data_IF_533401492890
#
_entry.id   IF_533401492890
#
_cell.length_a   1.000
_cell.length_b   1.000
_cell.length_c   1.000
_cell.angle_alpha   90.00
_cell.angle_beta   90.00
_cell.angle_gamma   90.00
#
_symmetry.space_group_name_H-M   'P 1'
#
loop_
_entity.id
_entity.type
_entity.pdbx_description
1 polymer ?
#
# COMPACT_ATOMS: atom_id res chain seq x y z
N UNK A 1 13.33 21.70 13.05
CA UNK A 1 13.94 22.46 12.29
C UNK A 1 15.50 23.04 12.39
N UNK A 2 16.58 22.40 11.95
CA UNK A 2 18.24 23.19 12.44
C UNK A 2 17.94 24.16 11.07
N UNK A 3 18.99 25.41 11.54
CA UNK A 3 18.72 26.72 10.59
C UNK A 3 19.20 25.97 9.65
N UNK A 4 20.57 24.96 9.62
CA UNK A 4 20.94 24.34 8.19
C UNK A 4 20.05 23.71 7.32
N UNK A 5 19.54 22.78 7.75
CA UNK A 5 18.38 22.14 6.86
C UNK A 5 17.43 23.44 5.94
N UNK A 6 16.92 24.10 6.54
CA UNK A 6 16.17 25.35 6.06
C UNK A 6 17.15 26.34 5.02
N UNK A 7 18.52 26.62 5.06
CA UNK A 7 18.81 27.16 4.38
C UNK A 7 19.41 26.58 2.82
N UNK A 8 19.71 25.00 3.15
CA UNK A 8 19.92 24.74 2.25
C UNK A 8 18.88 23.98 1.17
N UNK A 9 17.68 23.98 2.18
CA UNK A 9 16.45 23.45 1.37
C UNK A 9 16.01 24.58 0.32
N UNK A 10 16.11 25.89 0.86
CA UNK A 10 15.77 27.49 0.82
C UNK A 10 16.59 27.62 -1.02
N UNK A 11 17.85 27.26 -0.97
CA UNK A 11 19.05 27.72 -1.91
C UNK A 11 18.65 26.94 -3.43
N UNK A 12 18.16 24.86 -2.65
CA UNK A 12 17.98 24.30 -3.55
C UNK A 12 16.71 24.84 -4.61
N UNK A 13 15.56 25.37 -3.66
CA UNK A 13 14.49 25.31 -4.41
C UNK A 13 14.69 26.60 -5.38
N UNK A 14 15.73 27.67 -4.95
CA UNK A 14 15.86 28.96 -6.19
C UNK A 14 16.48 28.45 -7.14
N UNK A 15 17.28 27.53 -6.44
CA UNK A 15 17.89 26.90 -8.04
C UNK A 15 17.33 25.93 -8.83
N UNK A 16 15.83 25.19 -8.44
CA UNK A 16 15.01 24.28 -9.11
C UNK A 16 15.68 23.12 -9.14
N UNK A 17 16.86 22.79 -8.37
CA UNK A 17 17.62 21.86 -8.89
C UNK A 17 18.23 21.10 -7.28
N UNK A 18 18.30 19.87 -6.70
CA UNK A 18 19.49 19.96 -5.64
C UNK A 18 20.24 18.65 -6.42
N UNK A 19 21.73 18.95 -6.10
CA UNK A 19 22.92 18.56 -6.10
C UNK A 19 22.86 17.17 -5.30
N UNK A 20 24.09 16.75 -5.52
CA UNK A 20 24.28 15.29 -4.75
C UNK A 20 24.55 16.11 -3.51
N UNK A 21 25.55 16.84 -3.33
CA UNK A 21 26.32 17.48 -1.81
C UNK A 21 24.70 18.50 -1.29
N UNK A 22 24.26 18.96 -2.11
CA UNK A 22 23.20 19.54 -0.70
C UNK A 22 22.26 18.29 -0.60
N UNK A 23 22.07 17.29 -1.50
CA UNK A 23 21.44 16.48 -0.85
C UNK A 23 22.46 15.51 0.00
N UNK A 24 23.47 15.22 0.04
CA UNK A 24 23.97 14.29 1.11
C UNK A 24 24.15 15.51 2.67
N UNK A 25 24.22 16.76 2.44
CA UNK A 25 23.86 17.91 3.26
C UNK A 25 22.38 18.01 3.97
N UNK A 26 21.11 17.69 2.95
CA UNK A 26 20.12 16.96 3.65
C UNK A 26 20.00 16.11 4.44
N UNK A 27 20.86 15.06 3.61
CA UNK A 27 20.64 13.69 5.08
C UNK A 27 21.12 13.68 5.96
N UNK A 28 22.43 14.55 5.94
CA UNK A 28 23.07 14.37 7.38
C UNK A 28 22.10 15.61 8.49
N UNK A 29 21.96 16.73 7.72
CA UNK A 29 20.64 17.71 8.62
C UNK A 29 19.81 16.90 9.28
N UNK A 30 18.70 16.50 8.10
CA UNK A 30 17.50 15.80 8.38
C UNK A 30 17.48 14.32 9.65
N UNK A 31 18.98 13.75 9.59
CA UNK A 31 18.70 12.10 10.72
C UNK A 31 19.62 12.42 11.74
N UNK A 32 20.06 14.09 11.55
CA UNK A 32 21.18 14.07 12.65
C UNK A 32 20.72 13.99 14.33
N UNK A 33 19.06 13.85 14.23
CA UNK A 33 18.76 13.51 15.38
C UNK A 33 17.69 11.97 15.48
N UNK A 34 18.25 11.62 14.23
CA UNK A 34 17.52 10.19 14.02
C UNK A 34 15.91 9.87 13.64
N UNK A 35 15.27 11.19 13.53
CA UNK A 35 13.71 11.48 13.33
C UNK A 35 13.79 12.97 12.83
N UNK A 36 12.67 12.51 11.56
CA UNK A 36 12.33 13.57 10.37
C UNK A 36 10.94 14.59 11.44
N UNK A 37 11.19 15.68 11.95
CA UNK A 37 10.26 16.67 12.30
C UNK A 37 9.18 16.63 10.98
N UNK A 38 7.79 17.37 11.91
CA UNK A 38 6.83 17.92 11.32
C UNK A 38 7.15 18.73 10.33
N UNK A 39 8.08 19.75 10.64
CA UNK A 39 8.42 21.44 9.76
C UNK A 39 9.73 20.64 8.84
N UNK A 40 10.20 19.87 9.05
CA UNK A 40 11.18 19.16 8.05
C UNK A 40 10.43 18.59 6.72
N UNK A 41 9.85 17.86 7.15
CA UNK A 41 8.71 16.93 6.07
C UNK A 41 7.87 18.08 5.38
N UNK A 42 7.74 19.34 5.91
CA UNK A 42 6.80 19.96 5.17
C UNK A 42 7.76 21.00 4.25
N UNK A 43 9.13 21.37 4.73
CA UNK A 43 9.78 21.86 4.13
C UNK A 43 10.37 20.73 2.51
N UNK A 44 10.56 19.14 2.76
CA UNK A 44 11.06 18.59 2.33
C UNK A 44 9.77 18.78 1.07
N UNK A 45 8.37 18.79 1.48
CA UNK A 45 7.59 18.79 0.25
C UNK A 45 7.54 19.81 -0.83
N UNK A 46 7.73 21.28 0.26
CA UNK A 46 8.02 22.72 -0.66
C UNK A 46 9.17 22.50 -1.37
N UNK A 47 10.09 21.86 -1.05
CA UNK A 47 11.29 21.57 -2.04
C UNK A 47 11.04 20.56 -3.06
N UNK A 48 10.41 19.61 -2.92
CA UNK A 48 9.73 18.58 -3.48
C UNK A 48 9.21 19.48 -4.97
N UNK A 49 8.06 20.11 -4.64
CA UNK A 49 7.30 20.92 -5.47
C UNK A 49 7.75 21.75 -5.95
N UNK A 50 8.92 22.54 -5.46
CA UNK A 50 9.78 23.41 -6.52
C UNK A 50 10.79 22.90 -7.62
N UNK A 51 11.15 21.49 -7.47
CA UNK A 51 11.98 21.11 -8.63
C UNK A 51 11.38 20.80 -10.00
N UNK A 52 12.53 21.02 -11.08
CA UNK A 52 12.09 20.88 -12.13
C UNK A 52 12.22 19.09 -12.28
N UNK A 53 13.56 18.76 -12.36
CA UNK A 53 13.71 17.59 -12.36
C UNK A 53 14.20 16.95 -10.67
N UNK A 54 13.71 16.07 -10.67
CA UNK A 54 13.26 14.90 -9.89
C UNK A 54 14.58 13.72 -9.89
N UNK A 55 15.86 13.57 -9.81
CA UNK A 55 16.95 12.68 -9.80
C UNK A 55 16.72 11.78 -9.05
N UNK A 56 16.80 10.55 -8.98
CA UNK A 56 16.43 8.99 -8.59
C UNK A 56 17.02 9.17 -6.85
N UNK A 57 18.08 9.64 -6.90
CA UNK A 57 18.30 9.94 -5.43
C UNK A 57 17.88 11.21 -4.74
N UNK A 58 17.22 11.99 -5.46
CA UNK A 58 16.26 12.72 -4.96
C UNK A 58 14.98 12.02 -4.27
N UNK A 59 14.35 11.40 -5.50
CA UNK A 59 13.04 10.52 -5.10
C UNK A 59 13.47 9.48 -3.78
N UNK A 60 14.67 9.06 -3.95
CA UNK A 60 15.12 7.70 -3.11
C UNK A 60 15.16 8.53 -1.50
N UNK A 61 15.59 9.49 -1.42
CA UNK A 61 15.42 10.40 0.23
C UNK A 61 13.84 11.16 0.31
N UNK A 62 12.94 11.87 -0.59
CA UNK A 62 12.12 11.88 -0.25
C UNK A 62 10.73 10.94 0.45
N UNK A 63 11.20 10.04 -0.33
CA UNK A 63 10.52 8.65 -0.13
C UNK A 63 10.58 7.78 1.40
N UNK A 64 11.66 8.31 1.61
CA UNK A 64 12.34 7.44 3.07
C UNK A 64 12.08 8.76 4.21
N UNK A 65 12.39 10.04 3.93
CA UNK A 65 12.38 10.89 4.50
C UNK A 65 10.38 11.29 5.48
N UNK A 66 9.72 11.21 4.17
CA UNK A 66 8.56 11.17 4.48
C UNK A 66 7.88 10.20 4.92
N UNK A 67 8.16 8.78 4.32
CA UNK A 67 7.59 7.03 4.83
C UNK A 67 8.32 6.98 6.43
N UNK A 68 9.53 7.51 6.73
CA UNK A 68 9.90 7.84 8.79
C UNK A 68 8.93 8.68 9.19
N UNK A 69 8.64 10.13 8.67
CA UNK A 69 8.22 10.49 9.34
C UNK A 69 6.46 10.11 9.90
N UNK A 70 5.92 9.78 8.73
CA UNK A 70 4.59 8.98 8.49
C UNK A 70 4.13 7.74 9.59
N UNK A 71 5.48 7.00 9.25
CA UNK A 71 5.02 5.55 9.55
C UNK A 71 5.71 5.08 10.86
N UNK A 72 6.95 6.42 11.40
CA UNK A 72 7.76 5.32 12.51
C UNK A 72 7.83 6.60 13.35
N UNK A 73 7.41 8.04 13.53
CA UNK A 73 7.17 8.69 14.51
C UNK A 73 6.29 8.60 15.91
N UNK A 74 5.13 7.58 15.52
CA UNK A 74 4.36 7.39 16.56
C UNK A 74 4.12 5.70 16.70
N UNK A 75 4.16 5.26 18.00
CA UNK A 75 4.18 3.97 18.48
C UNK A 75 2.63 4.05 18.00
N UNK A 76 2.15 2.21 17.23
CA UNK A 76 2.89 1.29 17.60
C UNK A 76 4.01 1.86 15.69
N UNK A 77 5.10 1.46 15.66
CA UNK A 77 6.12 1.62 14.47
C UNK A 77 5.28 0.86 13.15
N UNK A 78 5.39 1.29 11.78
CA UNK A 78 4.12 0.99 11.19
C UNK A 78 2.94 1.30 10.83
N UNK A 79 2.43 1.88 11.86
CA UNK A 79 1.23 2.54 11.62
C UNK A 79 0.80 3.98 11.46
N UNK A 80 0.28 4.26 10.13
CA UNK A 80 -0.28 5.47 9.92
C UNK A 80 -1.41 6.17 10.95
N UNK A 81 -1.45 7.24 11.53
CA UNK A 81 -2.80 7.83 12.60
C UNK A 81 -3.48 8.20 11.32
N UNK A 82 -4.99 8.45 11.90
CA UNK A 82 -5.52 9.23 11.41
C UNK A 82 -4.98 10.40 10.26
N UNK A 83 -4.49 11.88 11.47
CA UNK A 83 -4.00 12.44 11.25
C UNK A 83 -2.87 12.74 10.28
N UNK A 84 -2.05 12.07 9.93
CA UNK A 84 -0.84 11.77 9.45
C UNK A 84 -1.53 11.54 8.35
N UNK A 85 -2.46 10.25 8.02
CA UNK A 85 -3.18 9.99 7.03
C UNK A 85 -4.11 11.44 5.83
N UNK A 86 -4.45 12.15 6.87
CA UNK A 86 -5.57 13.27 6.71
C UNK A 86 -3.96 14.10 6.44
N UNK A 87 -3.18 14.53 6.31
CA UNK A 87 -1.93 15.79 6.17
C UNK A 87 -1.22 15.29 5.17
N UNK A 88 -0.94 13.75 4.88
CA UNK A 88 -0.36 13.53 3.60
C UNK A 88 -1.63 13.41 2.49
N UNK A 89 -2.73 13.28 2.44
CA UNK A 89 -3.62 13.15 1.66
C UNK A 89 -3.29 14.91 1.04
N UNK A 90 -3.85 15.21 2.01
CA UNK A 90 -4.03 17.10 1.75
C UNK A 90 -2.57 17.75 0.68
N UNK A 91 -1.39 17.27 1.60
CA UNK A 91 -0.26 17.22 1.06
C UNK A 91 -0.47 16.81 -0.94
N UNK A 92 -0.16 15.37 -0.78
CA UNK A 92 -0.58 14.87 -2.17
C UNK A 92 -1.29 15.70 -3.12
N UNK A 93 -2.63 15.97 -2.52
CA UNK A 93 -3.53 16.46 -3.32
C UNK A 93 -3.39 18.07 -3.66
N UNK A 94 -2.70 18.96 -2.95
CA UNK A 94 -2.71 19.99 -3.07
C UNK A 94 -3.18 20.86 -4.49
N UNK A 95 -2.38 20.29 -5.69
CA UNK A 95 -2.61 20.29 -6.83
C UNK A 95 -4.14 19.82 -7.64
N UNK A 96 -4.81 19.26 -6.70
CA UNK A 96 -5.49 18.27 -7.34
C UNK A 96 -4.77 16.84 -8.13
N UNK A 97 -3.73 16.92 -8.18
CA UNK A 97 -3.32 14.83 -8.52
C UNK A 97 -1.94 14.75 -7.98
N UNK A 98 -1.66 13.36 -8.13
CA UNK A 98 0.10 13.46 -7.87
C UNK A 98 0.65 13.75 -9.17
N UNK A 99 1.89 14.85 -8.83
CA UNK A 99 2.20 15.57 -9.88
C UNK A 99 3.96 15.11 -9.91
N UNK A 100 4.12 14.32 -9.35
CA UNK A 100 5.35 13.53 -9.58
C UNK A 100 5.90 12.46 -9.38
N UNK A 101 6.89 11.83 -10.33
CA UNK A 101 7.16 10.30 -9.82
C UNK A 101 7.75 10.05 -8.62
N UNK A 102 8.31 11.11 -7.78
CA UNK A 102 8.70 11.21 -6.29
C UNK A 102 7.27 10.78 -5.13
N UNK A 103 6.18 11.54 -5.45
CA UNK A 103 4.95 11.52 -4.95
C UNK A 103 4.34 10.20 -5.06
N UNK A 104 4.35 9.64 -6.67
CA UNK A 104 3.56 8.68 -6.57
C UNK A 104 4.41 7.26 -6.69
N UNK A 105 5.39 7.11 -6.39
CA UNK A 105 6.37 6.21 -5.94
C UNK A 105 6.12 6.21 -4.30
N UNK A 106 6.05 7.39 -3.29
CA UNK A 106 5.72 7.98 -1.84
C UNK A 106 4.42 6.81 -1.66
N UNK A 107 3.29 7.49 -2.50
CA UNK A 107 2.20 6.58 -1.89
C UNK A 107 2.24 5.09 -2.25
N UNK A 108 3.06 4.17 -3.32
CA UNK A 108 3.12 3.09 -3.04
C UNK A 108 4.12 2.46 -2.53
N UNK A 109 5.35 3.17 -1.61
CA UNK A 109 6.34 2.81 -0.90
C UNK A 109 5.48 2.93 0.49
N UNK A 110 4.70 3.73 1.10
CA UNK A 110 3.89 3.50 1.67
C UNK A 110 2.85 2.31 2.45
N UNK A 111 2.20 2.25 1.63
CA UNK A 111 1.16 0.64 1.86
C UNK A 111 2.12 -0.16 1.51
N UNK A 112 3.98 -0.54 0.55
CA UNK A 112 4.60 -1.45 1.18
C UNK A 112 4.51 -1.85 2.44
N UNK A 113 5.24 -0.80 3.35
CA UNK A 113 5.89 -0.96 4.16
C UNK A 113 5.09 -0.26 5.32
N UNK A 114 3.45 -0.35 5.61
CA UNK A 114 2.83 0.17 6.43
C UNK A 114 2.02 -1.45 6.67
N UNK A 115 2.15 -1.98 8.11
CA UNK A 115 1.54 -2.43 8.84
C UNK A 115 0.13 -2.54 8.47
N UNK A 116 -0.73 -1.20 8.68
CA UNK A 116 -1.71 -1.00 8.59
C UNK A 116 -1.79 0.39 8.06
N UNK A 117 -2.93 1.09 7.36
CA UNK A 117 -3.02 2.40 7.17
C UNK A 117 -4.93 2.62 7.53
N UNK A 118 -5.04 4.05 7.62
CA UNK A 118 -6.33 4.82 7.47
C UNK A 118 -6.88 4.13 6.40
N UNK A 119 -8.46 3.81 7.09
CA UNK A 119 -9.50 3.59 5.69
C UNK A 119 -9.47 4.95 5.03
N UNK A 120 -9.39 5.81 4.79
CA UNK A 120 -8.93 7.45 3.74
C UNK A 120 -8.00 6.93 3.56
N UNK A 121 -7.36 6.68 3.76
CA UNK A 121 -5.37 6.49 2.99
C UNK A 121 -5.66 5.27 2.03
N UNK A 122 -6.83 4.23 2.23
CA UNK A 122 -7.12 3.22 1.35
C UNK A 122 -7.42 3.42 0.14
N UNK A 123 -8.71 4.22 0.20
CA UNK A 123 -9.55 4.51 -0.47
C UNK A 123 -8.59 5.71 -1.67
N UNK A 124 -7.63 6.54 -0.83
CA UNK A 124 -7.19 7.37 -1.17
C UNK A 124 -6.06 6.85 -2.71
N UNK A 125 -5.24 6.12 -1.71
CA UNK A 125 -4.51 5.12 -2.42
C UNK A 125 -4.90 4.55 -4.05
N UNK A 126 -5.97 3.44 -3.81
CA UNK A 126 -6.98 3.33 -5.36
C UNK A 126 -7.20 4.22 -6.17
N UNK A 127 -7.58 5.32 -5.78
CA UNK A 127 -8.58 6.39 -6.41
C UNK A 127 -7.30 7.10 -7.33
N UNK A 128 -6.06 7.06 -6.52
CA UNK A 128 -4.74 7.40 -7.22
C UNK A 128 -4.60 6.84 -8.13
N UNK A 129 -3.84 5.35 -7.91
CA UNK A 129 -3.40 4.08 -9.08
C UNK A 129 -4.31 4.31 -10.28
N UNK A 130 -5.70 4.26 -9.94
CA UNK A 130 -6.63 4.37 -11.01
C UNK A 130 -6.28 5.37 -11.80
N UNK A 131 -6.85 6.52 -11.46
CA UNK A 131 -6.14 7.42 -12.17
C UNK A 131 -5.00 8.04 -13.04
N UNK A 132 -3.85 7.38 -11.92
CA UNK A 132 -2.42 7.82 -13.02
C UNK A 132 -2.33 6.78 -13.76
N UNK A 133 -2.84 5.68 -13.62
CA UNK A 133 -2.72 4.69 -14.60
C UNK A 133 -3.34 5.03 -15.67
N UNK A 134 -5.05 5.86 -15.52
CA UNK A 134 -5.77 6.18 -16.98
C UNK A 134 -5.34 7.31 -17.39
N UNK A 135 -4.60 8.45 -17.08
CA UNK A 135 -4.34 9.50 -17.11
C UNK A 135 -3.15 10.49 -17.20
N UNK A 136 -2.60 9.68 -15.80
CA UNK A 136 -0.49 9.90 -15.65
C UNK A 136 0.29 9.43 -16.94
N UNK A 137 1.05 10.46 -16.96
CA UNK A 137 2.46 10.47 -18.27
C UNK A 137 3.60 10.56 -17.51
N UNK A 138 4.75 10.19 -17.62
CA UNK A 138 5.72 10.75 -17.37
C UNK A 138 6.45 9.84 -17.20
N UNK A 139 7.74 10.22 -16.45
CA UNK A 139 8.54 8.86 -15.87
C UNK A 139 8.38 8.29 -14.37
N UNK A 140 8.51 6.91 -14.24
CA UNK A 140 8.66 5.97 -13.40
C UNK A 140 10.05 6.10 -12.57
N UNK A 141 9.94 5.75 -11.42
CA UNK A 141 11.25 5.32 -10.47
C UNK A 141 12.06 4.53 -10.96
N UNK A 142 10.92 2.91 -11.14
CA UNK A 142 11.75 2.01 -11.75
C UNK A 142 12.19 1.54 -13.02
N UNK A 143 12.67 2.70 -13.77
CA UNK A 143 11.79 2.97 -14.85
C UNK A 143 11.31 2.73 -16.01
N UNK A 144 10.42 3.45 -16.96
CA UNK A 144 9.52 3.12 -18.53
C UNK A 144 8.80 4.24 -17.50
N UNK A 145 8.17 4.68 -18.06
CA UNK A 145 6.57 5.84 -18.03
C UNK A 145 5.38 5.25 -18.22
N UNK A 146 4.58 5.87 -17.10
CA UNK A 146 3.08 5.76 -17.74
C UNK A 146 2.74 6.51 -18.52
N UNK A 147 1.48 5.64 -18.93
CA UNK A 147 0.88 6.45 -20.52
C UNK A 147 -0.66 6.80 -20.24
N UNK A 148 -1.27 7.54 -21.32
CA UNK A 148 -2.43 8.17 -21.25
C UNK A 148 -3.60 7.69 -22.28
N UNK A 149 -2.87 6.53 -22.96
CA UNK A 149 -3.27 5.89 -23.99
C UNK A 149 -3.34 3.96 -23.96
N UNK A 150 -2.56 3.72 -22.74
CA UNK A 150 -2.59 1.90 -22.60
C UNK A 150 -1.97 2.02 -21.36
N UNK A 151 -2.16 0.39 -20.70
CA UNK A 151 -1.46 0.21 -19.59
C UNK A 151 -0.20 -0.30 -20.19
N UNK A 152 0.82 0.66 -19.56
CA UNK A 152 2.09 0.10 -19.67
C UNK A 152 2.81 -0.98 -18.95
N UNK A 153 3.93 -1.20 -19.04
CA UNK A 153 4.87 -2.24 -17.86
C UNK A 153 5.07 -1.45 -16.59
N UNK A 154 5.47 -0.47 -16.31
CA UNK A 154 5.79 0.49 -15.54
C UNK A 154 4.34 0.27 -14.46
N UNK A 155 3.26 0.53 -15.16
CA UNK A 155 2.05 0.67 -14.46
C UNK A 155 1.64 -0.74 -13.83
N UNK A 156 1.87 -1.56 -14.61
CA UNK A 156 1.91 -3.13 -13.81
C UNK A 156 2.38 -3.14 -12.90
N UNK A 157 3.71 -2.70 -12.89
CA UNK A 157 4.57 -2.85 -11.36
C UNK A 157 4.15 -2.27 -10.36
N UNK A 158 3.68 -0.88 -10.76
CA UNK A 158 3.33 0.15 -9.83
C UNK A 158 2.13 -0.64 -9.02
N UNK A 159 0.82 -0.89 -9.53
CA UNK A 159 -0.39 -1.62 -9.68
C UNK A 159 0.14 -2.83 -8.75
N UNK A 160 0.88 -3.74 -8.93
CA UNK A 160 1.36 -5.34 -8.27
C UNK A 160 1.68 -4.84 -7.18
N UNK A 161 3.03 -3.72 -6.66
CA UNK A 161 3.51 -3.49 -5.86
C UNK A 161 2.51 -3.11 -4.62
N UNK A 162 1.26 -2.30 -5.13
CA UNK A 162 0.33 -1.38 -4.19
C UNK A 162 -0.76 -2.99 -4.11
N UNK A 163 -1.18 -3.19 -4.75
CA UNK A 163 -2.21 -4.28 -4.66
C UNK A 163 -1.96 -5.53 -3.40
N UNK A 164 -0.98 -5.79 -3.59
CA UNK A 164 -0.55 -7.14 -3.05
C UNK A 164 0.77 -6.68 -1.38
N UNK A 165 0.57 -5.33 -1.28
CA UNK A 165 0.95 -4.72 -0.35
C UNK A 165 0.38 -5.26 1.59
N UNK A 166 1.27 -4.81 2.42
CA UNK A 166 0.17 -4.87 3.50
C UNK A 166 -0.20 -3.78 4.13
N UNK A 167 0.03 -2.57 3.44
CA UNK A 167 -1.18 -1.73 4.02
C UNK A 167 -1.68 -1.67 3.01
N UNK A 168 -2.07 -2.49 1.78
CA UNK A 168 -3.06 -2.73 0.80
C UNK A 168 -4.55 -2.66 1.55
N UNK A 169 -5.60 -2.77 0.82
CA UNK A 169 -6.99 -2.64 1.26
C UNK A 169 -7.56 -3.87 2.05
N UNK A 170 -7.29 -4.78 1.21
CA UNK A 170 -7.48 -6.53 1.68
C UNK A 170 -6.15 -7.11 1.91
N UNK A 171 -4.87 -6.70 2.62
CA UNK A 171 -3.16 -7.51 2.04
C UNK A 171 -3.82 -9.42 2.13
N UNK A 172 -3.06 -9.67 1.35
CA UNK A 172 -2.57 -11.41 1.17
C UNK A 172 -3.94 -11.82 0.32
N UNK A 173 -5.28 -10.84 0.08
CA UNK A 173 -6.25 -11.25 -0.92
C UNK A 173 -5.81 -9.77 -1.70
N UNK A 174 -7.15 -9.80 -2.59
CA UNK A 174 -7.51 -8.18 -3.23
C UNK A 174 -9.15 -8.07 -2.76
N UNK A 175 -9.46 -6.72 -2.34
CA UNK A 175 -10.67 -6.31 -1.67
C UNK A 175 -11.17 -6.29 -2.75
N UNK A 176 -12.69 -5.63 -2.75
CA UNK A 176 -13.56 -5.70 -4.08
C UNK A 176 -13.66 -4.42 -4.55
N UNK A 177 -13.23 -3.33 -3.96
CA UNK A 177 -12.85 -1.85 -4.21
C UNK A 177 -11.41 -2.33 -5.67
N UNK A 178 -10.56 -2.56 -5.29
CA UNK A 178 -9.45 -2.91 -5.66
C UNK A 178 -9.61 -4.02 -7.16
N UNK A 179 -10.62 -4.95 -6.67
CA UNK A 179 -10.70 -5.58 -7.99
C UNK A 179 -11.98 -4.33 -8.70
N UNK A 180 -12.90 -4.04 -8.41
CA UNK A 180 -13.77 -2.97 -9.10
C UNK A 180 -12.87 -2.01 -9.72
N UNK A 181 -11.52 -1.70 -9.24
CA UNK A 181 -10.52 -0.53 -10.07
C UNK A 181 -10.31 -1.53 -10.91
N UNK A 182 -9.43 -2.46 -10.61
CA UNK A 182 -9.57 -2.87 -12.47
C UNK A 182 -10.02 -3.53 -13.46
N UNK A 183 -11.65 -3.70 -13.11
CA UNK A 183 -12.59 -3.45 -14.06
C UNK A 183 -12.55 -2.20 -14.78
N UNK A 184 -12.38 -1.32 -13.69
CA UNK A 184 -12.77 0.07 -14.75
C UNK A 184 -11.53 0.45 -15.62
N UNK A 185 -10.40 0.08 -15.05
CA UNK A 185 -9.02 -0.09 -15.99
C UNK A 185 -9.64 -0.52 -17.14
N UNK A 186 -9.29 -1.98 -16.70
CA UNK A 186 -9.81 -3.27 -18.15
C UNK A 186 -10.41 -2.21 -18.65
N UNK A 187 -11.65 -2.06 -18.76
CA UNK A 187 -12.84 -1.45 -19.19
C UNK A 187 -12.28 0.01 -20.44
N UNK A 188 -11.68 0.75 -19.70
CA UNK A 188 -11.50 2.11 -20.46
C UNK A 188 -9.99 1.76 -21.67
N UNK A 189 -9.11 0.71 -21.16
CA UNK A 189 -8.18 0.86 -21.92
C UNK A 189 -8.27 -0.77 -23.16
N UNK A 190 -9.09 -1.16 -22.97
CA UNK A 190 -10.06 -2.43 -23.89
C UNK A 190 -9.28 -2.72 -25.11
N UNK A 191 -9.29 -1.40 -25.80
CA UNK A 191 -9.12 -1.95 -27.58
C UNK A 191 -7.31 -1.07 -27.45
N UNK A 192 -6.91 -0.65 -26.15
CA UNK A 192 -5.58 -0.37 -26.35
C UNK A 192 -4.41 -1.57 -26.50
N UNK A 193 -3.02 -0.49 -27.50
CA UNK A 193 -2.37 -1.33 -26.87
C UNK A 193 -1.46 -2.32 -25.67
N UNK A 194 -2.02 -2.47 -24.97
CA UNK A 194 -1.83 -3.09 -23.38
C UNK A 194 -0.52 -3.85 -23.45
N UNK A 195 0.03 -3.32 -21.99
CA UNK A 195 1.34 -4.51 -22.14
C UNK A 195 0.96 -5.74 -21.97
N UNK A 196 1.14 -6.63 -22.27
CA UNK A 196 1.45 -8.48 -21.86
C UNK A 196 0.68 -8.59 -20.33
N UNK A 197 1.84 -8.10 -19.49
CA UNK A 197 1.86 -7.80 -17.94
C UNK A 197 0.59 -7.51 -17.59
N UNK A 198 -0.41 -6.95 -18.56
CA UNK A 198 -1.70 -6.07 -17.51
C UNK A 198 -2.96 -7.23 -17.69
N UNK A 199 -3.02 -7.98 -18.68
CA UNK A 199 -3.67 -9.08 -18.55
C UNK A 199 -3.12 -10.21 -17.65
N UNK A 200 -1.99 -10.76 -17.52
CA UNK A 200 -2.21 -11.36 -16.24
C UNK A 200 -2.29 -10.79 -14.62
N UNK A 201 -1.64 -9.51 -14.93
CA UNK A 201 -2.12 -9.18 -13.37
C UNK A 201 -3.48 -8.88 -13.24
N UNK A 202 -4.19 -8.62 -13.97
CA UNK A 202 -6.24 -8.16 -14.08
C UNK A 202 -6.16 -9.69 -13.81
N UNK A 203 -5.81 -10.99 -14.39
CA UNK A 203 -6.41 -12.19 -14.28
C UNK A 203 -5.97 -12.74 -12.91
N UNK A 204 -4.86 -12.53 -12.38
CA UNK A 204 -4.13 -13.19 -10.78
C UNK A 204 -4.86 -12.47 -9.39
N UNK A 205 -5.01 -10.67 -9.57
CA UNK A 205 -5.74 -10.36 -8.99
C UNK A 205 -6.95 -10.02 -8.57
N UNK A 206 -7.65 -10.37 -9.68
CA UNK A 206 -9.27 -10.69 -9.94
C UNK A 206 -9.72 -11.87 -9.25
N UNK A 207 -8.58 -12.84 -9.42
CA UNK A 207 -8.83 -14.45 -9.32
C UNK A 207 -7.94 -14.59 -7.41
N UNK A 208 -7.55 -13.60 -7.07
CA UNK A 208 -7.06 -13.30 -5.51
C UNK A 208 -8.35 -12.75 -5.17
N UNK A 209 -9.07 -11.73 -5.82
CA UNK A 209 -10.60 -11.33 -5.12
C UNK A 209 -11.08 -12.38 -4.74
N UNK A 210 -11.59 -13.79 -5.72
CA UNK A 210 -12.58 -14.54 -5.79
C UNK A 210 -11.94 -15.76 -4.97
N UNK A 211 -11.11 -16.23 -4.69
CA UNK A 211 -10.35 -17.46 -4.16
C UNK A 211 -9.48 -17.22 -3.41
N UNK A 212 -9.15 -15.76 -3.33
CA UNK A 212 -7.87 -15.33 -1.98
C UNK A 212 -8.41 -15.65 -0.60
N UNK A 213 -7.71 -16.22 0.42
CA UNK A 213 -7.40 -16.45 1.53
C UNK A 213 -6.77 -14.79 2.44
N UNK A 214 -7.84 -13.79 2.68
CA UNK A 214 -7.40 -13.13 3.81
C UNK A 214 -7.34 -13.83 5.20
N UNK A 215 -6.36 -13.69 6.21
CA UNK A 215 -5.97 -13.90 7.48
C UNK A 215 -7.68 -12.46 8.25
N UNK A 216 -8.43 -13.22 9.22
CA UNK A 216 -9.00 -12.24 10.24
C UNK A 216 -7.89 -10.83 10.71
N UNK A 217 -6.74 -11.47 10.76
CA UNK A 217 -5.64 -10.53 11.88
C UNK A 217 -4.33 -10.59 10.27
N UNK A 218 -4.82 -10.49 8.87
CA UNK A 218 -3.49 -9.95 7.89
C UNK A 218 -3.70 -8.65 8.60
N UNK A 219 -4.52 -7.45 9.15
CA UNK A 219 -4.81 -6.74 9.01
C UNK A 219 -5.08 -6.28 11.20
N UNK A 220 -4.12 -5.70 11.71
CA UNK A 220 -4.98 -5.25 13.27
C UNK A 220 -5.04 -3.98 12.89
N UNK A 221 -5.78 -3.22 13.65
CA UNK A 221 -6.54 -1.61 14.11
C UNK A 221 -5.21 -1.92 14.87
N UNK A 222 -4.81 -0.52 14.87
CA UNK A 222 -3.70 0.68 15.24
C UNK A 222 -3.69 0.41 17.28
N UNK A 223 -4.95 0.58 17.16
CA UNK A 223 -5.62 0.48 19.24
C UNK A 223 -5.04 -0.88 19.16
N UNK A 224 -5.75 -1.97 18.48
CA UNK A 224 -5.06 -3.56 19.16
C UNK A 224 -3.42 -3.63 19.30
N UNK A 225 -2.90 -3.15 18.49
CA UNK A 225 -1.43 -3.22 18.05
C UNK A 225 -0.81 -2.75 19.37
N UNK A 226 -1.21 -1.17 19.31
CA UNK A 226 -0.61 -0.51 20.67
C UNK A 226 -1.08 -1.47 22.30
N UNK A 227 -2.16 -2.32 22.01
CA UNK A 227 -2.23 -2.98 23.21
C UNK A 227 -1.78 -4.07 23.04
N UNK A 228 -1.01 -4.91 22.08
CA UNK A 228 -0.32 -5.86 21.83
C UNK A 228 1.33 -5.35 22.48
N UNK A 229 1.87 -4.19 21.76
CA UNK A 229 2.70 -3.67 22.79
C UNK A 229 3.16 -3.26 24.15
N UNK A 230 2.26 -2.80 24.81
CA UNK A 230 2.12 -2.32 26.07
C UNK A 230 1.95 -3.51 26.70
N UNK A 231 0.95 -4.84 25.98
CA UNK A 231 1.11 -5.86 27.02
C UNK A 231 2.69 -6.72 26.78
N UNK A 232 3.06 -6.59 25.52
CA UNK A 232 4.83 -7.11 25.67
C UNK A 232 5.91 -6.43 26.17
N UNK A 233 5.71 -5.13 26.49
CA UNK A 233 6.39 -4.25 26.84
C UNK A 233 6.73 -4.33 28.62
N UNK A 234 5.54 -4.86 29.50
CA UNK A 234 4.94 -4.89 30.46
C UNK A 234 5.55 -6.41 31.31
N UNK A 235 6.37 -6.88 30.08
CA UNK A 235 7.08 -8.43 30.57
C UNK A 235 8.02 -8.35 31.45
N UNK A 236 8.50 -7.14 31.54
CA UNK A 236 9.91 -6.73 32.16
C UNK A 236 10.57 -7.28 33.41
N UNK A 237 9.54 -7.68 35.08
CA UNK A 237 10.01 -8.36 35.30
C UNK A 237 9.29 -9.30 36.46
N UNK A 238 8.21 -10.35 35.97
CA UNK A 238 7.70 -11.37 36.44
C UNK A 238 7.11 -12.07 35.40
N UNK A 239 7.80 -13.15 35.08
CA UNK A 239 7.06 -13.88 33.94
C UNK A 239 5.98 -15.33 34.37
N UNK A 240 5.61 -15.66 35.64
CA UNK A 240 4.69 -16.11 35.99
C UNK A 240 4.10 -15.11 36.25
N UNK A 241 3.94 -13.79 36.39
CA UNK A 241 2.26 -12.59 36.52
C UNK A 241 2.21 -12.24 35.14
N UNK A 242 3.31 -12.46 34.41
CA UNK A 242 2.93 -11.92 32.48
C UNK A 242 1.84 -13.72 32.19
N UNK A 243 2.13 -14.96 32.76
CA UNK A 243 1.57 -15.92 32.10
C UNK A 243 0.28 -16.16 32.66
N UNK A 244 -0.15 -15.42 33.85
CA UNK A 244 -0.99 -15.18 34.65
C UNK A 244 -2.05 -14.36 34.26
N UNK A 245 -1.75 -12.94 33.14
CA UNK A 245 -2.39 -11.89 32.75
C UNK A 245 -3.14 -12.96 31.52
N UNK A 246 -1.66 -13.65 30.80
CA UNK A 246 -2.12 -14.00 29.49
C UNK A 246 -3.37 -15.18 29.75
N UNK A 247 -3.40 -15.94 30.38
CA UNK A 247 -4.73 -16.35 31.14
C UNK A 247 -5.97 -16.35 31.46
N UNK A 248 -6.04 -15.00 31.94
CA UNK A 248 -6.89 -14.21 31.91
C UNK A 248 -7.40 -13.21 30.74
N UNK A 249 -6.26 -12.86 29.75
CA UNK A 249 -7.20 -11.97 28.56
C UNK A 249 -7.47 -13.14 27.43
N UNK A 250 -6.83 -14.24 27.32
CA UNK A 250 -7.24 -15.46 26.48
C UNK A 250 -7.07 -16.61 26.90
N UNK A 251 -8.23 -16.72 27.94
CA UNK A 251 -7.92 -17.93 28.81
C UNK A 251 -7.99 -19.46 27.86
N UNK A 252 -8.89 -18.90 26.62
CA UNK A 252 -9.19 -20.24 25.50
C UNK A 252 -7.77 -20.78 24.73
N UNK A 253 -6.60 -19.61 24.50
CA UNK A 253 -5.94 -19.96 23.88
C UNK A 253 -4.57 -20.23 24.59
N UNK A 254 -4.63 -19.53 25.89
CA UNK A 254 -3.59 -20.31 26.85
C UNK A 254 -3.44 -21.43 26.87
N UNK A 255 -5.03 -21.93 27.27
CA UNK A 255 -5.32 -23.63 27.28
C UNK A 255 -4.57 -24.36 26.74
N UNK A 256 -4.62 -23.42 24.86
CA UNK A 256 -4.04 -24.11 23.32
C UNK A 256 -2.80 -24.40 23.70
N UNK A 257 -1.91 -23.66 23.78
CA UNK A 257 -0.58 -23.35 24.23
C UNK A 257 0.33 -24.24 25.18
N UNK A 258 -0.35 -24.49 25.91
CA UNK A 258 -0.08 -25.31 27.37
C UNK A 258 -1.01 -26.86 27.30
N UNK A 259 -1.73 -26.99 26.42
CA UNK A 259 -1.71 -28.82 26.14
C UNK A 259 -3.17 -29.15 26.10
N UNK A 260 -4.31 -28.30 26.38
CA UNK A 260 -5.84 -28.81 26.39
C UNK A 260 -5.83 -28.87 25.01
N UNK A 261 -5.99 -30.60 24.80
CA UNK A 261 -6.42 -30.82 23.31
C UNK A 261 -8.04 -30.53 23.13
N UNK A 262 -8.52 -30.19 21.91
CA UNK A 262 -9.85 -30.33 21.84
C UNK A 262 -10.70 -28.63 21.60
N UNK A 263 -10.73 -28.37 19.99
CA UNK A 263 -11.68 -27.65 19.28
C UNK A 263 -12.02 -28.29 17.86
N UNK A 264 -13.34 -28.63 17.47
CA UNK A 264 -13.52 -28.59 16.28
C UNK A 264 -13.11 -27.14 15.30
N UNK A 265 -12.40 -26.41 15.96
CA UNK A 265 -12.05 -25.35 15.24
C UNK A 265 -11.50 -25.14 13.23
N UNK A 266 -12.30 -25.20 12.62
CA UNK A 266 -10.84 -25.60 11.46
C UNK A 266 -9.99 -25.37 11.11
N UNK A 267 -9.50 -25.82 10.64
CA UNK A 267 -8.02 -26.05 10.42
C UNK A 267 -7.81 -24.86 9.22
N UNK A 268 -6.26 -23.67 9.18
CA UNK A 268 -5.81 -23.07 8.34
C UNK A 268 -6.22 -23.70 7.03
N UNK A 269 -5.68 -24.96 6.69
CA UNK A 269 -5.90 -25.44 5.37
C UNK A 269 -7.88 -25.41 5.23
N UNK A 270 -8.37 -25.74 5.59
CA UNK A 270 -10.16 -25.87 6.01
C UNK A 270 -10.32 -24.65 5.68
N UNK A 271 -10.40 -23.58 6.63
CA UNK A 271 -10.55 -21.84 6.30
C UNK A 271 -9.83 -21.66 4.49
N UNK A 272 -8.72 -21.80 4.42
CA UNK A 272 -8.26 -21.50 2.79
C UNK A 272 -9.30 -22.12 2.13
N UNK A 273 -9.45 -23.69 2.41
CA UNK A 273 -10.18 -24.15 1.30
C UNK A 273 -11.71 -23.73 1.24
N UNK A 274 -12.25 -23.22 2.36
CA UNK A 274 -13.67 -22.92 1.99
C UNK A 274 -13.67 -21.17 1.61
N UNK A 275 -12.74 -20.35 2.01
CA UNK A 275 -12.72 -19.19 0.94
C UNK A 275 -11.99 -19.72 -0.57
N UNK A 276 -11.11 -20.42 -0.83
CA UNK A 276 -11.12 -20.68 -1.98
C UNK A 276 -12.22 -20.85 -3.05
N UNK A 277 -13.81 -21.49 -2.30
CA UNK A 277 -15.08 -21.72 -3.18
C UNK A 277 -15.16 -20.11 -3.66
N UNK A 278 -15.71 -20.28 -4.45
CA UNK A 278 -16.76 -18.79 -5.29
C UNK A 278 -17.87 -19.27 -4.75
N UNK A 279 -18.55 -18.30 -4.19
CA UNK A 279 -19.58 -18.17 -3.99
C UNK A 279 -20.48 -17.65 -4.23
N UNK A 280 -21.96 -17.53 -4.42
CA UNK A 280 -22.71 -17.20 -5.05
C UNK A 280 -23.56 -15.96 -5.50
N UNK A 281 -22.99 -14.98 -4.32
CA UNK A 281 -22.74 -13.70 -4.54
C UNK A 281 -21.59 -13.81 -5.30
N UNK A 282 -20.24 -14.24 -5.16
CA UNK A 282 -19.19 -13.55 -6.14
C UNK A 282 -19.21 -14.24 -7.75
N UNK A 283 -20.47 -15.23 -7.81
CA UNK A 283 -20.66 -15.08 -9.12
C UNK A 283 -21.75 -14.07 -9.72
N UNK A 284 -22.33 -13.69 -9.03
CA UNK A 284 -23.54 -12.70 -9.16
C UNK A 284 -22.21 -11.17 -9.20
N UNK A 285 -21.83 -11.12 -8.58
CA UNK A 285 -20.82 -9.72 -8.46
C UNK A 285 -19.82 -10.19 -9.69
N UNK A 286 -19.42 -11.10 -10.76
CA UNK A 286 -18.50 -11.52 -11.62
C UNK A 286 -19.63 -11.46 -12.67
N UNK A 287 -20.81 -12.16 -12.74
CA UNK A 287 -21.21 -11.53 -13.69
C UNK A 287 -22.00 -10.13 -14.21
N UNK A 288 -21.76 -10.11 -13.31
CA UNK A 288 -22.35 -8.16 -13.60
C UNK A 288 -21.29 -7.42 -13.73
N UNK A 289 -19.88 -7.33 -13.19
CA UNK A 289 -18.45 -7.00 -14.22
C UNK A 289 -18.65 -7.50 -15.52
N UNK A 290 -18.34 -8.62 -15.75
CA UNK A 290 -18.57 -9.19 -17.39
C UNK A 290 -19.61 -8.62 -18.31
N UNK A 291 -21.04 -8.59 -17.61
CA UNK A 291 -22.02 -7.97 -18.19
C UNK A 291 -21.94 -6.07 -19.08
N UNK A 292 -21.24 -5.90 -17.76
CA UNK A 292 -21.07 -4.11 -17.83
C UNK A 292 -20.95 -3.74 -19.37
N UNK A 293 -19.70 -3.87 -19.83
CA UNK A 293 -19.28 -3.71 -21.16
C UNK A 293 -20.05 -4.20 -22.36
N UNK A 294 -21.08 -4.96 -21.81
CA UNK A 294 -21.50 -6.04 -23.00
C UNK A 294 -21.28 -6.82 -23.29
N UNK A 295 -20.33 -7.47 -22.95
CA UNK A 295 -19.49 -8.52 -24.12
C UNK A 295 -18.44 -9.07 -23.07
N UNK A 296 -18.48 -10.26 -23.11
CA UNK A 296 -17.23 -11.71 -22.68
C UNK A 296 -15.94 -11.33 -23.59
N UNK A 297 -14.64 -10.41 -22.93
CA UNK A 297 -13.74 -9.82 -23.81
C UNK A 297 -12.64 -10.85 -22.83
N UNK A 298 -11.56 -10.87 -23.68
CA UNK A 298 -10.40 -11.73 -23.56
C UNK A 298 -9.78 -11.82 -22.03
N UNK A 299 -9.88 -10.61 -21.07
CA UNK A 299 -9.55 -11.06 -20.18
C UNK A 299 -10.42 -12.13 -19.10
N UNK A 300 -11.72 -11.72 -19.82
CA UNK A 300 -12.59 -12.39 -19.06
C UNK A 300 -12.76 -13.70 -19.31
N UNK A 301 -12.59 -14.23 -20.41
CA UNK A 301 -12.08 -15.28 -20.79
C UNK A 301 -10.77 -16.20 -20.30
N UNK A 302 -9.79 -15.29 -20.07
CA UNK A 302 -8.37 -15.53 -19.29
C UNK A 302 -8.96 -16.08 -17.95
N UNK A 303 -9.61 -14.69 -16.93
CA UNK A 303 -10.25 -15.29 -15.92
C UNK A 303 -11.15 -16.25 -15.38
N UNK A 304 -11.85 -16.45 -16.06
CA UNK A 304 -12.49 -17.95 -16.13
C UNK A 304 -12.01 -18.82 -16.45
N UNK A 305 -11.09 -19.33 -17.44
CA UNK A 305 -9.55 -20.27 -17.40
C UNK A 305 -9.18 -20.36 -16.22
N UNK A 306 -8.56 -18.98 -15.73
CA UNK A 306 -7.57 -19.48 -14.45
C UNK A 306 -8.46 -19.97 -13.42
N UNK A 307 -9.78 -19.30 -13.15
CA UNK A 307 -10.78 -19.76 -11.86
C UNK A 307 -11.62 -21.49 -11.72
N UNK A 308 -11.12 -22.16 -13.11
CA UNK A 308 -11.38 -23.60 -13.57
C UNK A 308 -9.76 -23.99 -13.65
N UNK A 309 -9.18 -23.60 -12.57
CA UNK A 309 -7.84 -24.27 -12.21
C UNK A 309 -6.37 -24.03 -13.78
N UNK A 310 -6.49 -23.67 -14.60
CA UNK A 310 -5.37 -22.66 -15.85
C UNK A 310 -4.61 -21.99 -14.80
N UNK A 311 -3.78 -22.15 -15.55
CA UNK A 311 -2.48 -21.15 -15.39
C UNK A 311 -2.89 -19.85 -15.63
N UNK A 312 -2.53 -18.56 -15.17
CA UNK A 312 -2.30 -17.47 -15.51
C UNK A 312 -1.50 -16.96 -16.67
N UNK A 313 -2.49 -16.31 -17.61
CA UNK A 313 -1.62 -15.72 -19.08
C UNK A 313 -0.18 -15.58 -18.82
#
# INVERSE_FOLDING_TARGET
MTMHFADIARQAATDRRVSSEELLSLRRAGWANGTITPEEAETIFALNDALDDRSAEWVDFFVEAIGEYVLNTMQPAGYVTEEQGKWLIDRLNASGKVESMAEMELVVRLVERASNVPERLKVYVIATLEHEVLSGTGPTRHGGDLSDTHVSEAECRILRRALFAPGSDRPGAISRREAEMLYRIKDACLESENAPEWKRLFVQAVGNHLQGYASASAQISRERAAELEAFMADASSNVGRFLGRMAKTSPNRFGKVFGKKGTDAPTREQLVAADHAVTASEKKWLDIQMSGNGMVDEYDQALLRFLEGGEAP
#
